data_IF_247384962438
#
_entry.id   IF_247384962438
#
_cell.length_a   1.000
_cell.length_b   1.000
_cell.length_c   1.000
_cell.angle_alpha   90.00
_cell.angle_beta   90.00
_cell.angle_gamma   90.00
#
_symmetry.space_group_name_H-M   'P 1'
#
loop_
_entity.id
_entity.type
_entity.pdbx_description
1 polymer ?
#
# COMPACT_ATOMS: atom_id res chain seq x y z
N UNK A 1 8.47 55.32 53.89
CA UNK A 1 7.33 54.26 53.35
C UNK A 1 7.59 53.52 51.74
N UNK A 2 8.08 52.56 51.75
CA UNK A 2 9.04 51.90 50.26
C UNK A 2 7.98 51.37 50.32
N UNK A 3 7.29 51.47 48.93
CA UNK A 3 6.03 50.88 48.31
C UNK A 3 6.86 49.72 47.09
N UNK A 4 6.60 48.60 47.05
CA UNK A 4 6.81 46.91 46.71
C UNK A 4 6.04 46.60 45.33
N UNK A 5 6.25 47.47 44.21
CA UNK A 5 5.44 46.86 43.31
C UNK A 5 5.69 45.67 42.71
N UNK A 6 4.98 44.63 42.95
CA UNK A 6 4.69 42.78 42.48
C UNK A 6 3.90 42.90 40.91
N UNK A 7 4.94 42.98 40.17
CA UNK A 7 4.88 42.62 38.36
C UNK A 7 4.39 41.17 38.87
N UNK A 8 3.38 40.94 38.52
CA UNK A 8 2.81 38.96 37.88
C UNK A 8 2.94 39.00 36.77
N UNK A 9 4.09 38.36 36.27
CA UNK A 9 3.83 37.69 34.88
C UNK A 9 2.99 36.66 34.77
N UNK A 10 1.90 37.33 34.13
CA UNK A 10 1.30 36.11 33.52
C UNK A 10 1.70 35.38 32.19
N UNK A 11 2.52 34.12 32.49
CA UNK A 11 2.89 32.92 31.55
C UNK A 11 1.44 32.06 30.77
N UNK A 12 1.24 32.99 29.91
CA UNK A 12 0.29 32.01 28.58
C UNK A 12 1.28 31.28 27.87
N UNK A 13 1.15 29.93 28.41
CA UNK A 13 1.33 28.58 27.96
C UNK A 13 0.54 28.58 26.38
N UNK A 14 0.58 29.00 25.06
CA UNK A 14 0.54 28.65 23.86
C UNK A 14 1.03 26.77 24.26
N UNK A 15 -0.42 26.49 24.40
CA UNK A 15 -0.88 25.46 24.06
C UNK A 15 -0.76 25.39 22.42
N UNK A 16 0.01 24.43 21.30
CA UNK A 16 -0.21 23.82 20.28
C UNK A 16 -1.14 23.07 20.43
N UNK A 17 -2.20 23.15 20.11
CA UNK A 17 -2.98 22.35 20.26
C UNK A 17 -2.59 21.07 18.52
N UNK A 18 -2.10 20.32 18.73
CA UNK A 18 -1.98 19.36 18.10
C UNK A 18 -3.34 19.16 17.38
N UNK A 19 -3.60 19.53 16.26
CA UNK A 19 -4.98 19.00 15.12
C UNK A 19 -5.21 17.84 15.67
N UNK A 20 -5.80 16.87 15.86
CA UNK A 20 -6.12 15.94 16.27
C UNK A 20 -6.33 15.82 14.48
N UNK A 21 -5.60 14.84 13.33
CA UNK A 21 -6.00 14.21 12.63
C UNK A 21 -7.52 13.75 12.30
N UNK A 22 -8.57 14.87 11.96
CA UNK A 22 -9.50 14.41 11.64
C UNK A 22 -9.85 13.10 11.26
N UNK A 23 -10.46 12.08 11.38
CA UNK A 23 -10.95 10.27 11.34
C UNK A 23 -12.39 10.93 10.47
N UNK A 24 -12.75 10.39 9.56
CA UNK A 24 -12.27 9.36 8.91
C UNK A 24 -11.22 10.20 7.72
N UNK A 25 -9.98 9.91 7.84
CA UNK A 25 -9.01 11.16 7.25
C UNK A 25 -8.78 9.81 5.51
N UNK A 26 -9.10 8.85 5.20
CA UNK A 26 -9.59 8.46 3.64
C UNK A 26 -10.08 8.68 2.77
N UNK A 27 -11.42 9.21 3.62
CA UNK A 27 -12.69 9.95 3.37
C UNK A 27 -12.07 11.36 2.60
N UNK A 28 -11.38 12.06 3.45
CA UNK A 28 -11.05 13.71 3.21
C UNK A 28 -9.72 13.72 2.20
N UNK A 29 -9.55 12.59 1.34
CA UNK A 29 -8.81 12.88 0.39
C UNK A 29 -9.36 12.84 -0.88
N UNK A 30 -8.72 14.21 -1.45
CA UNK A 30 -9.27 14.45 -2.86
C UNK A 30 -8.53 13.32 -4.26
N UNK A 31 -9.00 12.62 -5.02
CA UNK A 31 -8.86 12.20 -6.11
C UNK A 31 -8.90 13.17 -6.95
N UNK A 32 -9.77 14.29 -7.41
CA UNK A 32 -10.12 15.48 -8.36
C UNK A 32 -8.79 16.61 -8.25
N UNK A 33 -8.86 17.94 -8.21
CA UNK A 33 -8.02 18.62 -8.10
C UNK A 33 -7.64 18.73 -7.28
N UNK A 34 -7.36 18.32 -5.46
CA UNK A 34 -6.44 18.50 -4.86
C UNK A 34 -5.63 17.19 -5.05
N UNK A 35 -5.59 16.14 -5.82
CA UNK A 35 -4.76 15.34 -5.88
C UNK A 35 -3.48 14.85 -5.48
N UNK A 36 -2.84 16.08 -5.90
CA UNK A 36 -1.56 16.39 -5.57
C UNK A 36 -1.32 16.40 -4.14
N UNK A 37 -1.88 17.25 -3.39
CA UNK A 37 -1.86 17.69 -1.82
C UNK A 37 -2.82 16.33 -0.77
N UNK A 38 -3.61 15.43 -1.83
CA UNK A 38 -3.86 14.26 -0.64
C UNK A 38 -2.74 13.16 -1.24
N UNK A 39 -2.30 13.18 -2.45
CA UNK A 39 -0.71 12.36 -2.35
C UNK A 39 0.08 12.71 -1.70
N UNK A 40 0.50 14.23 -1.42
CA UNK A 40 1.38 14.28 -0.37
C UNK A 40 1.33 13.97 0.88
N UNK A 41 -0.25 13.84 1.62
CA UNK A 41 -0.83 13.27 2.50
C UNK A 41 0.01 12.27 3.00
N UNK A 42 -0.63 11.23 1.86
CA UNK A 42 0.06 10.16 1.99
C UNK A 42 1.32 9.52 2.08
N UNK A 43 2.15 9.92 1.04
CA UNK A 43 3.63 10.44 0.83
C UNK A 43 4.50 10.62 2.01
N UNK A 44 4.10 11.49 2.76
CA UNK A 44 4.92 12.21 4.37
C UNK A 44 4.14 11.57 5.45
N UNK A 45 3.75 10.44 5.22
CA UNK A 45 3.25 9.21 6.14
C UNK A 45 4.73 8.84 6.93
N UNK A 46 4.81 8.44 8.48
CA UNK A 46 5.69 7.73 8.97
C UNK A 46 6.28 6.38 8.19
N UNK A 47 7.34 6.14 8.34
CA UNK A 47 7.54 4.87 7.90
C UNK A 47 7.26 3.58 8.50
N UNK A 48 6.49 2.47 8.03
CA UNK A 48 5.44 1.13 8.63
C UNK A 48 3.87 1.57 8.12
N UNK A 49 3.27 0.78 8.75
CA UNK A 49 1.84 0.44 8.94
C UNK A 49 1.16 1.44 9.26
N UNK A 50 0.74 2.90 8.50
CA UNK A 50 -0.31 3.31 8.92
C UNK A 50 -1.63 3.20 9.04
N UNK A 51 -3.07 3.50 9.44
CA UNK A 51 -4.12 3.39 9.42
C UNK A 51 -4.32 4.89 8.59
N UNK A 52 -5.69 4.20 8.00
CA UNK A 52 -5.65 5.75 7.28
C UNK A 52 -7.33 6.06 7.86
N UNK A 53 -7.92 5.19 8.66
CA UNK A 53 -9.16 5.54 9.04
C UNK A 53 -9.31 5.24 10.86
N UNK A 54 -10.29 5.61 11.46
CA UNK A 54 -10.14 5.07 12.81
C UNK A 54 -10.89 3.51 12.47
N UNK A 55 -10.97 2.75 13.46
CA UNK A 55 -11.46 1.76 13.22
C UNK A 55 -12.19 1.09 14.60
N UNK A 56 -13.16 0.57 14.39
CA UNK A 56 -14.24 0.32 15.60
C UNK A 56 -14.02 -1.60 16.46
N UNK A 57 -13.06 -1.78 15.70
CA UNK A 57 -12.70 -3.44 16.42
C UNK A 57 -13.42 -4.53 15.53
N UNK A 58 -14.54 -4.24 15.08
CA UNK A 58 -15.92 -4.79 14.08
C UNK A 58 -14.96 -5.39 12.73
N UNK A 59 -14.48 -4.67 12.11
CA UNK A 59 -13.83 -4.80 10.60
C UNK A 59 -13.61 -6.08 10.62
N UNK A 60 -13.67 -6.65 9.40
CA UNK A 60 -13.60 -7.85 9.08
C UNK A 60 -12.33 -8.28 7.99
N UNK A 61 -12.11 -7.29 7.38
CA UNK A 61 -11.07 -6.99 6.18
C UNK A 61 -9.90 -6.52 6.76
N UNK A 62 -8.58 -7.14 6.68
CA UNK A 62 -7.17 -6.01 6.51
C UNK A 62 -7.06 -5.39 5.76
N UNK A 63 -7.27 -4.24 4.60
CA UNK A 63 -6.69 -4.19 3.53
C UNK A 63 -5.51 -3.18 3.99
N UNK A 64 -4.57 -3.80 2.79
CA UNK A 64 -2.96 -3.12 3.02
C UNK A 64 -2.52 -2.50 1.85
N UNK A 65 -2.19 -1.31 1.34
CA UNK A 65 -1.51 -0.81 -0.03
C UNK A 65 -0.19 -0.74 0.45
N UNK A 66 0.94 -1.43 -0.51
CA UNK A 66 2.30 -1.05 -0.48
C UNK A 66 2.78 -0.71 -1.38
N UNK A 67 3.39 0.96 -1.37
CA UNK A 67 3.33 1.89 -2.84
C UNK A 67 4.99 1.35 -3.56
N UNK A 68 5.03 1.74 -4.36
CA UNK A 68 6.19 1.38 -5.72
C UNK A 68 7.39 2.24 -5.24
N UNK A 69 8.17 2.48 -6.07
CA UNK A 69 9.55 3.21 -6.18
C UNK A 69 9.14 4.81 -6.49
N UNK A 70 9.29 5.50 -5.81
CA UNK A 70 8.98 6.77 -6.47
C UNK A 70 7.76 7.19 -6.10
N UNK A 71 6.79 6.79 -5.30
CA UNK A 71 5.52 7.21 -5.29
C UNK A 71 5.05 8.54 -4.81
N UNK A 72 4.35 8.96 -5.35
CA UNK A 72 3.94 10.53 -4.59
C UNK A 72 2.60 10.26 -4.18
N UNK A 73 2.05 9.10 -4.25
CA UNK A 73 0.93 8.87 -3.19
C UNK A 73 -0.40 8.81 -3.80
N UNK A 74 -0.43 10.27 -4.83
CA UNK A 74 -2.08 10.54 -6.16
C UNK A 74 -2.43 9.17 -6.23
N UNK A 75 -1.57 8.29 -6.43
CA UNK A 75 -1.92 6.75 -7.67
C UNK A 75 -2.70 6.18 -6.64
N UNK A 76 -2.65 6.21 -5.54
CA UNK A 76 -3.38 5.08 -4.38
C UNK A 76 -4.78 5.95 -4.05
N UNK A 77 -4.58 7.17 -3.76
CA UNK A 77 -6.51 7.77 -3.85
C UNK A 77 -7.63 7.24 -3.99
N UNK A 78 -7.83 6.92 -4.97
CA UNK A 78 -8.40 6.45 -6.00
C UNK A 78 -8.90 5.25 -5.59
N UNK A 79 -7.89 4.36 -5.98
CA UNK A 79 -7.73 3.01 -5.34
C UNK A 79 -8.41 2.54 -3.89
N UNK A 80 -7.74 2.96 -2.79
CA UNK A 80 -8.32 2.94 -1.81
C UNK A 80 -9.43 3.36 -1.25
N UNK A 81 -9.92 4.66 -2.29
CA UNK A 81 -11.40 5.09 -1.48
C UNK A 81 -12.04 3.99 -2.44
N UNK A 82 -11.43 3.13 -3.48
CA UNK A 82 -12.45 2.68 -4.07
C UNK A 82 -12.42 1.45 -3.77
N UNK A 83 -11.64 0.33 -2.89
CA UNK A 83 -11.47 -0.86 -1.86
C UNK A 83 -12.13 -1.29 -0.78
N UNK A 84 -11.96 0.40 0.33
CA UNK A 84 -12.72 0.18 1.37
C UNK A 84 -13.88 0.59 1.55
N UNK A 85 -14.17 0.04 2.53
CA UNK A 85 -15.78 -0.43 3.25
C UNK A 85 -15.74 0.14 4.69
N UNK A 86 -17.12 0.12 4.94
CA UNK A 86 -17.32 0.23 7.05
C UNK A 86 -16.68 -1.02 6.79
N UNK A 87 -16.49 -2.43 6.93
CA UNK A 87 -16.06 -3.33 7.28
C UNK A 87 -14.30 -3.26 6.77
N UNK A 88 -13.99 -2.83 6.72
CA UNK A 88 -12.15 -3.10 6.10
C UNK A 88 -12.26 -2.13 7.47
N UNK A 89 -10.43 -2.56 8.11
CA UNK A 89 -9.33 -1.42 8.59
C UNK A 89 -8.50 -1.19 7.21
N UNK A 90 -8.17 -0.22 7.00
CA UNK A 90 -7.09 0.19 5.53
C UNK A 90 -6.06 0.76 5.36
N UNK A 91 -5.16 0.19 5.18
CA UNK A 91 -3.63 0.72 5.49
C UNK A 91 -3.22 1.09 4.71
N UNK A 92 -2.16 1.99 4.69
CA UNK A 92 -0.91 2.37 3.94
C UNK A 92 0.47 2.05 4.15
N UNK A 93 1.06 0.81 3.46
CA UNK A 93 2.46 0.59 4.09
C UNK A 93 3.80 2.07 3.36
N UNK A 94 4.09 2.87 4.54
CA UNK A 94 4.69 3.59 3.70
C UNK A 94 6.29 2.85 4.07
N UNK A 95 7.15 2.63 2.94
CA UNK A 95 8.56 2.18 3.40
C UNK A 95 10.08 2.81 2.59
N UNK A 96 10.94 2.77 2.94
CA UNK A 96 12.08 3.58 2.09
C UNK A 96 12.68 2.56 0.95
N UNK A 97 12.11 2.89 -0.28
CA UNK A 97 12.19 2.54 -1.44
C UNK A 97 13.34 2.84 -2.23
N UNK A 98 14.09 3.71 -1.90
CA UNK A 98 15.37 3.86 -1.75
C UNK A 98 16.21 2.08 -1.76
N UNK A 99 16.12 1.82 -0.91
CA UNK A 99 16.78 0.68 -0.33
C UNK A 99 15.98 -0.82 -0.85
N UNK A 100 16.51 -1.76 -0.55
CA UNK A 100 16.37 -3.14 -0.70
C UNK A 100 15.00 -3.76 -0.07
N UNK A 101 14.08 -4.55 -0.42
CA UNK A 101 12.68 -4.54 -0.28
C UNK A 101 13.00 -5.47 1.13
N UNK A 102 13.73 -5.85 1.20
CA UNK A 102 13.98 -7.34 2.34
C UNK A 102 13.45 -6.94 3.40
N UNK A 103 14.37 -5.92 4.13
CA UNK A 103 14.20 -5.38 5.59
C UNK A 103 12.50 -5.03 5.87
N UNK A 104 12.00 -4.22 4.40
CA UNK A 104 10.88 -3.61 4.65
C UNK A 104 9.72 -4.89 4.76
N UNK A 105 9.56 -5.65 4.19
CA UNK A 105 9.15 -6.86 3.56
C UNK A 105 9.10 -8.08 5.29
N UNK A 106 10.27 -7.61 5.91
CA UNK A 106 10.03 -8.46 7.12
C UNK A 106 9.68 -6.99 8.49
N UNK A 107 9.73 -5.95 8.18
CA UNK A 107 9.12 -5.20 8.89
C UNK A 107 6.81 -4.96 8.67
N UNK A 108 6.85 -5.15 7.28
CA UNK A 108 5.69 -5.78 7.33
C UNK A 108 4.54 -6.32 8.19
N UNK A 109 5.68 -7.67 7.48
CA UNK A 109 4.77 -8.83 8.17
C UNK A 109 5.30 -8.94 9.67
N UNK A 110 6.05 -8.31 10.47
CA UNK A 110 5.80 -7.80 11.97
C UNK A 110 4.78 -7.13 12.02
N UNK A 111 4.60 -6.16 11.36
CA UNK A 111 3.12 -5.29 12.06
C UNK A 111 2.28 -5.97 11.23
N UNK A 112 2.42 -6.28 10.39
CA UNK A 112 0.71 -7.25 10.18
C UNK A 112 0.49 -8.22 11.61
N UNK A 113 1.28 -8.41 11.64
CA UNK A 113 1.45 -9.23 12.85
C UNK A 113 0.53 -9.19 14.31
N UNK A 114 1.20 -7.84 14.33
CA UNK A 114 0.68 -6.89 15.15
C UNK A 114 -0.60 -6.41 15.21
N UNK A 115 -1.05 -5.73 13.91
CA UNK A 115 -2.63 -5.75 13.93
C UNK A 115 -3.26 -6.70 13.71
N UNK A 116 -3.52 -7.54 13.70
CA UNK A 116 -4.65 -8.44 12.92
C UNK A 116 -4.76 -9.21 14.66
N UNK A 117 -3.75 -9.04 15.79
CA UNK A 117 -3.71 -9.74 16.71
C UNK A 117 -4.88 -8.53 18.07
N UNK A 118 -5.02 -7.25 17.02
CA UNK A 118 -5.92 -6.12 17.45
C UNK A 118 -7.17 -5.89 17.28
N UNK A 119 -7.48 -6.60 15.63
CA UNK A 119 -8.34 -6.44 15.01
C UNK A 119 -9.28 -8.07 15.26
N UNK A 120 -10.07 -8.43 16.49
CA UNK A 120 -10.47 -9.96 16.31
C UNK A 120 -11.11 -10.43 15.64
N UNK A 121 -12.09 -9.52 15.21
CA UNK A 121 -13.29 -10.15 13.66
C UNK A 121 -12.76 -10.50 12.88
N UNK A 122 -11.55 -10.07 12.33
CA UNK A 122 -11.07 -10.26 11.39
C UNK A 122 -10.77 -11.70 10.49
N UNK A 123 -11.42 -11.85 9.24
CA UNK A 123 -12.12 -12.64 8.44
C UNK A 123 -10.97 -13.14 7.29
N UNK A 124 -10.13 -12.16 6.98
CA UNK A 124 -9.66 -12.22 5.89
C UNK A 124 -8.20 -11.00 5.94
N UNK A 125 -7.45 -10.88 4.85
CA UNK A 125 -6.06 -10.14 5.22
C UNK A 125 -6.12 -9.95 3.20
N UNK A 126 -5.81 -8.45 2.72
CA UNK A 126 -6.08 -8.35 1.14
C UNK A 126 -4.72 -7.44 1.34
N UNK A 127 -3.64 -8.07 0.87
CA UNK A 127 -2.11 -6.80 0.49
C UNK A 127 -1.81 -6.42 -0.82
N UNK A 128 -1.47 -5.40 -1.08
CA UNK A 128 -2.09 -4.83 -2.82
C UNK A 128 -0.69 -4.02 -2.73
N UNK A 129 0.36 -4.53 -3.72
CA UNK A 129 1.48 -3.86 -3.85
C UNK A 129 1.74 -3.21 -5.32
N UNK A 130 1.90 -2.75 -5.58
CA UNK A 130 2.38 -1.74 -6.88
C UNK A 130 3.98 -1.63 -6.75
N UNK A 131 4.37 -1.90 -8.53
CA UNK A 131 5.98 -2.00 -8.98
C UNK A 131 6.55 -2.42 -8.23
N UNK A 132 7.56 -1.54 -7.55
CA UNK A 132 8.77 -2.35 -6.47
C UNK A 132 7.83 -2.44 -5.29
N UNK A 133 6.80 -1.96 -4.88
CA UNK A 133 5.79 -2.52 -4.13
C UNK A 133 5.28 -4.23 -4.00
N UNK A 134 5.04 -4.21 -6.09
CA UNK A 134 4.86 -5.86 -6.23
C UNK A 134 5.77 -6.78 -5.57
N UNK A 135 6.83 -6.72 -5.62
CA UNK A 135 7.99 -6.89 -4.46
C UNK A 135 8.16 -7.45 -4.15
N UNK A 136 8.14 -6.38 -3.14
CA UNK A 136 8.60 -6.50 -1.53
C UNK A 136 6.62 -7.89 -1.33
N UNK A 137 5.74 -7.34 -1.79
CA UNK A 137 4.59 -8.54 -1.41
C UNK A 137 4.51 -9.41 -2.05
N UNK A 138 5.44 -9.74 -3.02
CA UNK A 138 5.68 -11.24 -3.33
C UNK A 138 6.58 -11.59 -2.50
N UNK A 139 7.33 -11.04 -1.57
CA UNK A 139 8.79 -12.06 -1.11
C UNK A 139 7.83 -12.58 -0.12
N UNK A 140 6.56 -11.86 0.87
CA UNK A 140 6.01 -12.41 1.79
C UNK A 140 6.01 -13.46 1.52
N UNK A 141 5.19 -14.29 0.76
CA UNK A 141 4.44 -16.01 0.11
C UNK A 141 5.35 -16.79 0.73
N UNK A 142 6.67 -16.25 0.26
CA UNK A 142 7.80 -17.49 0.68
C UNK A 142 7.92 -17.77 2.08
N UNK A 143 7.51 -16.91 3.28
CA UNK A 143 7.70 -17.09 4.77
C UNK A 143 6.40 -17.04 5.41
N UNK A 144 5.28 -16.51 4.06
CA UNK A 144 3.97 -16.64 4.72
C UNK A 144 3.34 -17.61 5.89
N UNK A 145 3.05 -17.23 7.19
CA UNK A 145 2.79 -18.29 8.37
C UNK A 145 1.07 -17.81 9.15
N UNK A 146 0.61 -16.93 8.62
CA UNK A 146 -0.81 -16.66 8.84
C UNK A 146 -1.80 -16.97 8.70
N UNK A 147 -2.21 -17.80 9.80
CA UNK A 147 -3.63 -18.57 9.63
C UNK A 147 -5.00 -17.85 8.71
N UNK A 148 -4.94 -16.68 8.49
CA UNK A 148 -6.47 -15.73 7.56
C UNK A 148 -6.44 -16.26 6.48
N UNK A 149 -7.36 -16.46 5.77
CA UNK A 149 -7.55 -16.47 4.58
C UNK A 149 -6.70 -15.17 3.99
N UNK A 150 -5.57 -15.33 2.67
CA UNK A 150 -4.79 -14.31 2.58
C UNK A 150 -5.05 -13.60 1.04
N UNK A 151 -5.52 -12.73 0.68
CA UNK A 151 -4.41 -12.51 -0.75
C UNK A 151 -3.63 -11.53 -1.02
N UNK A 152 -2.58 -11.46 -1.69
CA UNK A 152 -1.91 -10.79 -2.22
C UNK A 152 -1.66 -10.46 -4.00
N UNK A 153 -2.04 -9.34 -3.77
CA UNK A 153 -2.34 -8.69 -5.32
C UNK A 153 -0.78 -8.16 -5.73
N UNK A 154 -0.04 -8.89 -6.52
CA UNK A 154 1.17 -7.79 -7.03
C UNK A 154 0.94 -7.12 -8.60
N UNK A 155 0.92 -5.62 -8.39
CA UNK A 155 0.28 -4.81 -9.43
C UNK A 155 1.83 -4.54 -10.47
N UNK A 156 1.75 -4.59 -11.44
CA UNK A 156 2.84 -4.15 -12.50
C UNK A 156 4.40 -4.26 -11.75
N UNK A 157 4.81 -5.57 -10.85
CA UNK A 157 5.54 -6.08 -10.12
C UNK A 157 6.71 -6.47 -11.07
N UNK A 158 7.89 -5.97 -11.16
CA UNK A 158 9.04 -6.56 -11.89
C UNK A 158 9.50 -7.57 -10.90
N UNK A 159 8.54 -8.71 -10.77
CA UNK A 159 8.82 -9.78 -10.17
C UNK A 159 9.11 -11.12 -10.89
N UNK A 160 9.95 -10.88 -12.06
CA UNK A 160 10.73 -12.23 -12.82
C UNK A 160 11.98 -12.16 -12.40
N UNK A 161 12.46 -13.61 -12.49
CA UNK A 161 13.89 -14.31 -12.61
C UNK A 161 14.71 -13.39 -12.38
N UNK A 162 14.93 -11.87 -13.26
CA UNK A 162 16.22 -10.87 -13.75
C UNK A 162 15.72 -9.79 -12.88
N UNK A 163 14.83 -9.78 -12.56
CA UNK A 163 15.23 -8.37 -11.24
C UNK A 163 16.10 -8.08 -10.15
N UNK A 164 16.83 -7.01 -10.59
CA UNK A 164 17.61 -6.80 -9.45
C UNK A 164 17.84 -4.88 -9.33
N UNK A 165 17.51 -4.93 -7.88
CA UNK A 165 17.96 -3.10 -7.67
C UNK A 165 18.21 -3.20 -6.19
N UNK A 166 19.26 -1.96 -6.24
CA UNK A 166 19.87 -1.73 -5.14
C UNK A 166 20.69 -2.69 -4.51
N UNK A 167 21.59 -3.21 -4.88
CA UNK A 167 22.03 -4.15 -4.75
C UNK A 167 21.55 -5.66 -4.05
N UNK A 168 19.87 -5.58 -4.68
CA UNK A 168 19.01 -6.34 -3.89
C UNK A 168 18.13 -7.34 -5.12
N UNK A 169 18.76 -8.31 -5.54
CA UNK A 169 18.42 -9.54 -6.67
C UNK A 169 17.16 -10.19 -5.75
N UNK A 170 16.23 -10.10 -6.26
CA UNK A 170 14.75 -10.77 -6.16
C UNK A 170 14.59 -12.16 -6.40
N UNK A 171 14.24 -12.76 -5.05
CA UNK A 171 14.09 -14.68 -5.70
C UNK A 171 12.87 -14.73 -5.77
N UNK A 172 12.08 -15.08 -6.55
CA UNK A 172 10.82 -15.20 -6.76
C UNK A 172 10.51 -16.86 -5.43
N UNK A 173 9.24 -16.72 -5.29
CA UNK A 173 8.87 -17.62 -4.41
C UNK A 173 8.76 -18.96 -5.48
N UNK A 174 9.00 -20.43 -4.86
CA UNK A 174 8.55 -21.50 -6.12
C UNK A 174 7.25 -21.81 -5.93
N UNK A 175 5.93 -21.58 -4.80
CA UNK A 175 4.80 -22.35 -4.55
C UNK A 175 4.43 -21.25 -3.47
N UNK A 176 2.74 -21.19 -4.00
CA UNK A 176 1.99 -20.62 -2.96
C UNK A 176 1.74 -21.27 -1.59
N UNK A 177 1.99 -20.74 -0.30
CA UNK A 177 1.56 -21.61 0.97
C UNK A 177 -0.18 -21.84 0.83
N UNK A 178 -0.53 -22.92 1.64
CA UNK A 178 -1.93 -23.30 1.51
C UNK A 178 -2.77 -22.32 2.33
N UNK A 179 -3.73 -21.13 2.35
CA UNK A 179 -4.83 -20.30 2.47
C UNK A 179 -4.12 -18.93 2.44
N UNK A 180 -3.59 -18.70 0.97
CA UNK A 180 -2.77 -17.90 0.69
C UNK A 180 -3.19 -17.79 -0.82
N UNK A 181 -3.99 -16.62 -1.57
CA UNK A 181 -4.26 -16.49 -3.01
C UNK A 181 -3.17 -15.73 -3.47
N UNK A 182 -2.49 -15.86 -4.68
CA UNK A 182 -1.89 -15.21 -4.99
C UNK A 182 -2.26 -13.99 -6.52
N UNK A 183 -2.66 -13.15 -7.09
CA UNK A 183 -2.93 -12.27 -7.75
C UNK A 183 -1.51 -12.10 -8.80
N UNK A 184 -1.30 -12.26 -10.11
CA UNK A 184 -0.48 -11.18 -10.64
C UNK A 184 -1.20 -10.50 -11.77
N UNK A 185 -0.97 -8.93 -11.72
CA UNK A 185 -1.54 -8.29 -12.57
C UNK A 185 -0.84 -7.34 -13.19
N UNK A 186 -0.46 -7.93 -14.24
CA UNK A 186 0.19 -7.84 -15.85
C UNK A 186 0.04 -6.52 -16.81
N UNK A 187 0.70 -5.15 -16.69
CA UNK A 187 0.55 -4.35 -17.32
C UNK A 187 1.04 -4.99 -18.78
N UNK A 188 0.79 -3.73 -19.87
CA UNK A 188 0.88 -4.20 -20.99
C UNK A 188 2.63 -3.72 -21.22
N UNK A 189 4.02 -4.73 -21.84
CA UNK A 189 4.81 -4.04 -21.44
C UNK A 189 5.42 -3.36 -22.69
N UNK A 190 4.91 -3.18 -23.39
CA UNK A 190 5.01 -2.30 -24.74
C UNK A 190 4.37 -0.85 -24.27
N UNK A 191 3.48 -0.83 -23.46
CA UNK A 191 2.92 0.43 -23.12
C UNK A 191 2.95 0.76 -21.82
N UNK A 192 3.98 0.33 -21.04
CA UNK A 192 3.88 0.91 -19.50
C UNK A 192 5.31 1.65 -19.59
N UNK A 193 5.75 2.54 -18.97
CA UNK A 193 6.88 3.55 -19.25
C UNK A 193 7.86 2.90 -18.40
N UNK A 194 7.72 2.55 -17.13
CA UNK A 194 8.85 2.02 -16.61
C UNK A 194 9.62 0.69 -17.25
N UNK A 195 8.49 -0.25 -17.88
CA UNK A 195 9.21 -1.52 -18.44
C UNK A 195 9.31 -1.58 -20.00
N UNK A 196 8.41 -0.68 -21.14
CA UNK A 196 9.10 -0.70 -22.41
C UNK A 196 10.34 -0.82 -23.09
N UNK A 197 11.32 -0.10 -22.46
CA UNK A 197 12.66 -0.05 -22.65
C UNK A 197 13.10 -1.07 -22.50
N UNK A 198 12.95 -2.12 -21.76
CA UNK A 198 13.97 -3.65 -21.10
C UNK A 198 13.31 -4.68 -22.45
N UNK A 199 14.25 -5.43 -22.66
CA UNK A 199 14.62 -6.39 -23.50
C UNK A 199 13.33 -7.15 -23.64
N UNK A 200 13.18 -7.36 -22.08
CA UNK A 200 12.32 -8.56 -21.67
C UNK A 200 11.18 -8.23 -20.63
N UNK A 201 9.75 -8.56 -20.60
CA UNK A 201 8.97 -8.47 -19.57
C UNK A 201 9.61 -8.60 -18.39
N UNK A 202 9.76 -7.54 -17.11
CA UNK A 202 10.23 -7.91 -16.03
C UNK A 202 8.96 -8.71 -14.95
N UNK A 203 7.90 -8.42 -15.54
CA UNK A 203 6.47 -8.90 -15.06
C UNK A 203 6.25 -10.32 -14.95
N UNK A 204 7.28 -10.90 -16.26
CA UNK A 204 6.90 -13.02 -16.40
C UNK A 204 7.35 -13.65 -15.45
N UNK A 205 6.80 -13.89 -14.00
CA UNK A 205 6.84 -14.63 -13.65
C UNK A 205 5.81 -16.16 -13.85
N UNK A 206 6.40 -17.45 -13.85
CA UNK A 206 5.38 -18.65 -13.83
C UNK A 206 5.93 -18.93 -12.25
N UNK A 207 4.19 -18.63 -11.66
CA UNK A 207 4.42 -18.92 -9.90
C UNK A 207 3.39 -20.09 -10.02
N UNK A 208 3.71 -21.30 -9.66
CA UNK A 208 2.24 -22.69 -9.38
C UNK A 208 1.64 -22.17 -8.84
N UNK A 209 -0.20 -22.30 -9.06
CA UNK A 209 -1.27 -21.61 -8.13
C UNK A 209 -1.59 -20.00 -8.03
N UNK A 210 -0.93 -19.47 -8.62
CA UNK A 210 -0.72 -18.24 -9.00
C UNK A 210 -2.10 -17.71 -10.04
N UNK A 211 -3.26 -16.61 -9.86
CA UNK A 211 -3.87 -16.60 -10.39
C UNK A 211 -3.51 -15.15 -11.89
N UNK A 212 -3.04 -15.27 -12.69
CA UNK A 212 -2.60 -14.16 -13.43
C UNK A 212 -3.15 -13.49 -15.00
N UNK A 213 -3.51 -11.92 -14.73
CA UNK A 213 -4.33 -11.29 -15.62
C UNK A 213 -3.64 -10.34 -16.26
N UNK A 214 -3.25 -10.57 -17.55
CA UNK A 214 -2.78 -9.18 -18.32
C UNK A 214 -3.48 -8.45 -18.25
N UNK A 215 -3.37 -6.75 -18.04
CA UNK A 215 -4.39 -5.86 -17.91
C UNK A 215 -4.52 -5.13 -19.14
N UNK A 216 -5.88 -4.88 -19.62
CA UNK A 216 -6.09 -4.01 -21.29
C UNK A 216 -5.01 -3.14 -21.94
N UNK A 217 -5.13 -2.62 -22.97
CA UNK A 217 -4.16 -1.83 -23.27
C UNK A 217 -4.51 -0.14 -22.89
N UNK A 218 -6.26 -0.34 -22.58
CA UNK A 218 -6.91 1.04 -22.48
C UNK A 218 -7.50 1.01 -21.48
N UNK A 219 -8.18 2.17 -20.55
CA UNK A 219 -8.99 2.29 -19.10
C UNK A 219 -9.59 3.65 -19.29
N UNK A 220 -10.71 3.53 -19.38
CA UNK A 220 -11.59 4.87 -19.07
C UNK A 220 -11.51 6.01 -20.48
N UNK A 221 -10.82 5.21 -21.67
CA UNK A 221 -10.74 6.42 -22.69
C UNK A 221 -9.12 6.19 -23.04
N UNK A 222 -8.34 6.01 -22.22
CA UNK A 222 -6.61 6.25 -22.18
C UNK A 222 -6.26 5.11 -21.71
N UNK A 223 -4.36 4.89 -22.54
CA UNK A 223 -4.22 4.48 -22.75
C UNK A 223 -3.63 3.61 -20.88
N UNK A 224 -3.75 2.30 -21.08
CA UNK A 224 -3.75 1.95 -19.40
C UNK A 224 -2.21 1.90 -19.25
N UNK A 225 -1.52 2.60 -18.47
CA UNK A 225 -0.11 2.81 -18.50
C UNK A 225 0.32 2.13 -16.70
N UNK A 226 1.74 2.55 -16.25
CA UNK A 226 2.20 1.68 -15.36
C UNK A 226 1.34 2.07 -13.81
N UNK A 227 0.97 3.53 -13.75
CA UNK A 227 0.39 4.10 -12.27
C UNK A 227 -1.11 3.73 -12.18
N UNK A 228 -1.46 4.04 -13.65
CA UNK A 228 -3.40 3.58 -13.40
C UNK A 228 -3.68 2.67 -13.45
N UNK A 229 -2.62 1.27 -13.40
CA UNK A 229 -2.74 0.07 -13.23
C UNK A 229 -3.82 -0.21 -12.07
N UNK A 230 -3.19 0.41 -10.79
CA UNK A 230 -3.66 0.31 -9.55
C UNK A 230 -5.46 0.49 -9.61
N UNK A 231 -5.82 1.94 -10.40
CA UNK A 231 -6.77 2.08 -10.12
C UNK A 231 -7.67 1.01 -10.86
N UNK A 232 -7.02 0.27 -12.18
CA UNK A 232 -8.12 -0.35 -13.26
C UNK A 232 -8.62 -1.89 -12.14
N UNK A 233 -7.12 -2.32 -11.42
CA UNK A 233 -7.11 -3.38 -10.94
C UNK A 233 -8.52 -3.09 -9.33
N UNK A 234 -8.35 -1.86 -8.74
CA UNK A 234 -9.21 -1.24 -7.76
C UNK A 234 -10.79 -1.90 -8.57
N UNK A 235 -10.94 -1.30 -9.93
CA UNK A 235 -12.59 -1.41 -10.46
C UNK A 235 -12.78 -3.13 -10.72
N UNK A 236 -11.61 -4.03 -10.69
CA UNK A 236 -11.69 -4.88 -10.82
C UNK A 236 -12.26 -5.60 -9.88
N UNK A 237 -11.71 -5.54 -8.61
CA UNK A 237 -12.02 -6.02 -7.85
C UNK A 237 -13.21 -5.47 -6.22
N UNK A 238 -13.46 -3.95 -7.19
CA UNK A 238 -14.27 -3.61 -6.52
C UNK A 238 -14.36 -3.38 -4.61
N UNK A 239 -15.41 -2.79 -3.81
CA UNK A 239 -15.51 -3.09 -2.99
C UNK A 239 -15.52 -3.93 -1.83
N UNK A 240 -14.40 -4.03 -1.06
CA UNK A 240 -13.96 -5.57 -0.38
C UNK A 240 -15.38 -5.79 0.83
N UNK A 241 -16.03 -6.23 0.80
CA UNK A 241 -16.81 -7.01 1.85
C UNK A 241 -16.61 -7.93 2.06
#
# INVERSE_FOLDING_TARGET
MKYIIFTTILLTSLAFAQEEKGYPWLESLDPGEGYKESGHRLSALAFGLNPLEKFNGEEEVLLVSVHGSRSEGYEWIYPLQTLDTENSATFFYKWDDSKCYINSAKKLRFNLSKEIKKLPSLKRLVIIGHSYGGVLVTSLVENWKNNLPTEIHSIAGPIGSAFSRNACTFNPPERIPNKLTFYQWKTQHHLDVAFKRLKNDPQDLNLLGSETTRLPEAYRGRRLGHNWSISWVADKLGPLN
#
